data_IF_957340830008
#
_entry.id   IF_957340830008
#
_cell.length_a   1.000
_cell.length_b   1.000
_cell.length_c   1.000
_cell.angle_alpha   90.00
_cell.angle_beta   90.00
_cell.angle_gamma   90.00
#
_symmetry.space_group_name_H-M   'P 1'
#
loop_
_entity.id
_entity.type
_entity.pdbx_description
1 polymer ?
#
# COMPACT_ATOMS: atom_id res chain seq x y z
N UNK A 1 11.35 56.65 -13.18
CA UNK A 1 11.98 56.93 -14.67
C UNK A 1 11.52 55.47 -15.02
N UNK A 2 10.19 55.49 -16.10
CA UNK A 2 10.84 54.76 -17.59
C UNK A 2 11.32 53.12 -17.42
N UNK A 3 10.52 52.14 -17.74
CA UNK A 3 9.51 51.82 -18.98
C UNK A 3 9.00 50.61 -18.67
N UNK A 4 7.52 50.77 -19.77
CA UNK A 4 6.78 49.85 -19.52
C UNK A 4 7.22 49.34 -20.95
N UNK A 5 6.60 47.78 -21.23
CA UNK A 5 7.18 46.97 -22.54
C UNK A 5 6.14 45.57 -22.73
N UNK A 6 4.84 45.97 -22.93
CA UNK A 6 4.02 45.44 -23.89
C UNK A 6 4.63 44.28 -24.65
N UNK A 7 3.85 43.10 -24.64
CA UNK A 7 3.84 42.53 -25.84
C UNK A 7 2.94 41.55 -26.18
N UNK A 8 2.26 41.76 -27.40
CA UNK A 8 0.86 41.16 -27.78
C UNK A 8 0.61 39.79 -28.46
N UNK A 9 -0.83 39.66 -28.13
CA UNK A 9 -1.29 38.29 -28.30
C UNK A 9 -0.86 38.24 -29.96
N UNK A 10 -0.81 36.86 -30.56
CA UNK A 10 -1.15 36.44 -31.27
C UNK A 10 -1.89 34.76 -31.52
N UNK A 11 -3.64 35.25 -31.44
CA UNK A 11 -4.29 33.73 -31.78
C UNK A 11 -3.89 33.37 -33.08
N UNK A 12 -4.06 32.48 -33.34
CA UNK A 12 -4.15 31.21 -34.74
C UNK A 12 -5.30 29.99 -34.12
N UNK A 13 -6.37 30.46 -34.79
CA UNK A 13 -7.13 29.42 -35.04
C UNK A 13 -7.31 29.10 -36.43
N UNK A 14 -7.30 27.55 -36.36
CA UNK A 14 -7.48 26.55 -37.84
C UNK A 14 -8.51 25.76 -37.40
N UNK A 15 -9.72 26.12 -38.35
CA UNK A 15 -10.64 25.37 -38.36
C UNK A 15 -10.22 24.14 -39.34
N UNK A 16 -10.75 22.91 -38.86
CA UNK A 16 -10.99 21.96 -40.43
C UNK A 16 -12.11 20.94 -40.04
N UNK A 17 -13.72 21.08 -40.06
CA UNK A 17 -14.10 20.73 -41.42
C UNK A 17 -14.35 18.95 -41.33
N UNK A 18 -15.74 18.95 -41.19
CA UNK A 18 -16.68 17.35 -41.48
C UNK A 18 -16.18 16.61 -42.18
N UNK A 19 -16.27 15.42 -42.25
CA UNK A 19 -16.38 14.35 -43.12
C UNK A 19 -17.52 13.46 -42.54
N UNK A 20 -19.17 13.94 -42.96
CA UNK A 20 -20.16 12.51 -42.84
C UNK A 20 -19.75 11.54 -44.29
N UNK A 21 -20.07 10.71 -43.69
CA UNK A 21 -19.81 9.35 -44.76
C UNK A 21 -21.43 8.64 -44.09
N UNK A 22 -22.68 8.78 -44.58
CA UNK A 22 -24.03 8.18 -44.76
C UNK A 22 -23.70 7.02 -45.72
N UNK A 23 -23.61 5.88 -45.39
CA UNK A 23 -24.03 4.71 -46.17
C UNK A 23 -25.16 3.49 -45.64
N UNK A 24 -26.40 4.16 -46.48
CA UNK A 24 -27.57 2.97 -46.36
C UNK A 24 -27.52 2.08 -47.36
N UNK A 25 -28.02 1.04 -46.55
CA UNK A 25 -28.35 -0.37 -47.42
C UNK A 25 -29.56 -1.19 -46.51
N UNK A 26 -30.55 -1.44 -47.50
CA UNK A 26 -31.51 -2.27 -46.46
C UNK A 26 -32.41 -2.72 -48.01
N UNK A 27 -33.16 -3.72 -48.02
CA UNK A 27 -32.84 -5.10 -47.39
C UNK A 27 -33.19 -6.37 -48.24
N UNK A 28 -33.55 -7.49 -47.53
CA UNK A 28 -33.62 -8.71 -48.47
C UNK A 28 -34.38 -9.69 -47.49
N UNK A 29 -35.54 -9.90 -47.83
CA UNK A 29 -36.33 -11.33 -47.24
C UNK A 29 -35.88 -12.57 -47.61
N UNK A 30 -36.26 -13.55 -46.46
CA UNK A 30 -35.78 -14.71 -46.48
C UNK A 30 -35.94 -15.61 -45.60
N UNK A 31 -37.28 -16.68 -45.40
CA UNK A 31 -37.97 -17.96 -44.71
C UNK A 31 -36.78 -18.64 -43.45
N UNK A 32 -37.88 -18.56 -42.23
CA UNK A 32 -37.55 -19.84 -41.16
C UNK A 32 -37.73 -20.67 -41.96
N UNK A 33 -38.02 -22.14 -41.29
CA UNK A 33 -37.12 -22.38 -39.83
C UNK A 33 -36.36 -23.75 -39.89
N UNK A 34 -35.47 -23.83 -38.80
CA UNK A 34 -34.85 -25.51 -38.56
C UNK A 34 -34.86 -25.16 -36.51
N UNK A 35 -35.82 -26.29 -36.24
CA UNK A 35 -35.13 -26.62 -34.99
C UNK A 35 -34.54 -26.98 -34.31
N UNK A 36 -32.84 -26.20 -33.86
CA UNK A 36 -32.13 -27.02 -33.60
C UNK A 36 -32.12 -26.63 -31.80
N UNK A 37 -32.53 -27.99 -31.10
CA UNK A 37 -31.70 -27.57 -29.92
C UNK A 37 -31.01 -27.35 -29.59
N UNK A 38 -30.45 -26.53 -29.44
CA UNK A 38 -29.13 -25.84 -28.59
C UNK A 38 -29.29 -25.83 -27.55
N UNK A 39 -27.98 -26.64 -26.57
CA UNK A 39 -27.25 -26.98 -25.56
C UNK A 39 -27.06 -25.65 -25.61
N UNK A 40 -27.19 -25.09 -23.98
CA UNK A 40 -27.25 -24.03 -22.74
C UNK A 40 -26.25 -24.25 -22.90
N UNK A 41 -24.96 -23.97 -23.97
CA UNK A 41 -23.71 -23.77 -22.91
C UNK A 41 -23.69 -22.66 -22.24
N UNK A 42 -23.50 -22.84 -20.98
CA UNK A 42 -23.42 -21.43 -19.91
C UNK A 42 -22.09 -21.29 -20.41
N UNK A 43 -21.93 -20.17 -21.02
CA UNK A 43 -20.68 -19.42 -20.99
C UNK A 43 -20.62 -18.52 -19.80
N UNK A 44 -19.96 -19.52 -18.40
CA UNK A 44 -19.33 -18.41 -17.19
C UNK A 44 -18.45 -16.99 -17.72
N UNK A 45 -19.28 -16.27 -18.05
CA UNK A 45 -18.40 -14.66 -18.40
C UNK A 45 -17.46 -14.58 -16.88
N UNK A 46 -16.57 -15.16 -17.18
CA UNK A 46 -15.07 -14.82 -16.53
C UNK A 46 -15.53 -13.52 -16.33
N UNK A 47 -16.24 -12.86 -15.14
CA UNK A 47 -16.17 -11.53 -14.36
C UNK A 47 -14.27 -10.96 -14.55
N UNK A 48 -14.37 -10.16 -15.38
CA UNK A 48 -13.08 -9.51 -15.63
C UNK A 48 -12.26 -8.94 -14.11
N UNK A 49 -11.29 -8.90 -13.95
CA UNK A 49 -10.70 -8.51 -12.36
C UNK A 49 -10.37 -7.09 -12.30
N UNK A 50 -10.74 -6.64 -11.18
CA UNK A 50 -10.61 -5.06 -11.71
C UNK A 50 -9.08 -5.26 -10.23
N UNK A 51 -8.36 -4.43 -11.19
CA UNK A 51 -7.12 -4.13 -10.75
C UNK A 51 -6.74 -3.02 -9.92
N UNK A 52 -6.35 -3.05 -8.88
CA UNK A 52 -5.75 -2.28 -7.79
C UNK A 52 -4.38 -2.10 -7.72
N UNK A 53 -3.81 -0.90 -7.73
CA UNK A 53 -2.85 -0.70 -7.87
C UNK A 53 -2.28 -0.46 -6.35
N UNK A 54 -1.14 -1.08 -5.58
CA UNK A 54 -0.55 -1.19 -4.54
C UNK A 54 0.89 -0.65 -4.22
N UNK A 55 0.86 0.34 -3.63
CA UNK A 55 2.74 0.81 -3.48
C UNK A 55 2.65 0.47 -1.50
N UNK A 56 3.53 -0.40 -1.28
CA UNK A 56 3.87 -1.05 0.19
C UNK A 56 4.66 -1.71 0.06
N UNK A 57 6.11 -1.00 1.07
CA UNK A 57 7.48 -1.86 0.94
C UNK A 57 7.07 -3.29 0.85
N UNK A 58 7.94 -4.00 -0.11
CA UNK A 58 8.03 -5.80 -0.08
C UNK A 58 6.39 -5.81 -0.58
N UNK A 59 5.69 -5.78 -1.23
CA UNK A 59 4.84 -5.68 -2.14
C UNK A 59 5.01 -6.51 -3.54
N UNK A 60 5.73 -5.86 -4.10
CA UNK A 60 6.52 -6.21 -5.54
C UNK A 60 7.31 -7.99 -5.27
N UNK A 61 7.85 -8.14 -3.83
CA UNK A 61 8.31 -9.69 -3.61
C UNK A 61 7.25 -10.54 -3.63
N UNK A 62 6.00 -9.81 -2.81
CA UNK A 62 5.33 -10.60 -2.13
C UNK A 62 4.28 -10.96 -3.24
N UNK A 63 3.67 -10.31 -4.56
CA UNK A 63 3.17 -10.20 -5.13
C UNK A 63 4.01 -10.76 -6.78
N UNK A 64 5.03 -11.24 -6.82
CA UNK A 64 5.68 -11.69 -7.78
C UNK A 64 5.37 -13.05 -8.38
N UNK A 65 4.63 -13.75 -7.75
CA UNK A 65 4.31 -15.34 -8.00
C UNK A 65 2.53 -14.81 -8.64
N UNK A 66 1.98 -14.74 -9.73
CA UNK A 66 0.84 -14.77 -10.03
C UNK A 66 0.25 -16.36 -9.76
N UNK A 67 1.35 -17.46 -9.33
CA UNK A 67 0.54 -18.59 -8.91
C UNK A 67 0.03 -18.67 -7.43
N UNK A 68 0.53 -17.70 -6.71
CA UNK A 68 0.34 -17.70 -4.71
C UNK A 68 -1.15 -18.44 -5.08
N UNK A 69 -0.92 -18.91 -3.97
CA UNK A 69 -2.22 -19.92 -3.60
C UNK A 69 -3.08 -18.68 -2.51
N UNK A 70 -2.52 -17.70 -2.00
CA UNK A 70 -3.41 -16.66 -1.26
C UNK A 70 -3.59 -15.57 -1.96
N UNK A 71 -3.06 -15.41 -3.14
CA UNK A 71 -2.99 -14.06 -4.30
C UNK A 71 -4.11 -14.55 -5.06
N UNK A 72 -4.62 -16.05 -5.48
CA UNK A 72 -5.34 -16.82 -6.56
C UNK A 72 -6.41 -16.70 -5.57
N UNK A 73 -6.72 -17.35 -4.30
CA UNK A 73 -7.62 -16.90 -3.27
C UNK A 73 -8.36 -15.45 -3.01
N UNK A 74 -7.63 -14.36 -2.84
CA UNK A 74 -7.77 -13.18 -2.93
C UNK A 74 -9.01 -12.61 -4.18
N UNK A 75 -8.41 -12.97 -5.73
CA UNK A 75 -9.23 -12.72 -6.79
C UNK A 75 -9.87 -13.28 -6.70
N UNK A 76 -10.27 -14.55 -6.37
CA UNK A 76 -11.61 -15.85 -6.35
C UNK A 76 -12.41 -15.04 -5.10
N UNK A 77 -12.13 -14.18 -4.40
CA UNK A 77 -13.17 -14.14 -3.17
C UNK A 77 -13.49 -12.71 -3.80
N UNK A 78 -12.72 -11.67 -3.93
CA UNK A 78 -12.55 -10.10 -3.91
C UNK A 78 -13.32 -9.83 -5.08
N UNK A 79 -12.60 -10.52 -6.88
CA UNK A 79 -12.78 -10.63 -7.85
C UNK A 79 -11.92 -8.75 -8.27
N UNK A 80 -10.81 -8.75 -6.97
CA UNK A 80 -9.70 -8.08 -7.50
C UNK A 80 -7.88 -8.58 -7.36
N UNK A 81 -7.46 -7.60 -8.43
CA UNK A 81 -6.27 -8.25 -8.77
C UNK A 81 -5.60 -7.16 -8.12
N UNK A 82 -4.16 -7.45 -7.53
CA UNK A 82 -3.36 -6.26 -6.75
C UNK A 82 -2.40 -6.56 -7.75
N UNK A 83 -1.96 -5.00 -7.95
CA UNK A 83 -0.75 -4.77 -9.08
C UNK A 83 0.18 -4.00 -7.87
N UNK A 84 1.47 -4.38 -7.86
CA UNK A 84 2.35 -3.79 -7.29
C UNK A 84 3.16 -2.55 -8.05
N UNK A 85 2.75 -1.53 -7.20
CA UNK A 85 4.26 -0.23 -7.45
C UNK A 85 5.39 -0.73 -6.84
N UNK A 86 6.47 -0.68 -7.65
CA UNK A 86 7.86 -0.59 -6.65
C UNK A 86 8.12 0.09 -5.62
N UNK A 87 7.88 -0.37 -4.50
CA UNK A 87 8.41 1.07 -3.48
C UNK A 87 9.48 0.11 -2.60
N UNK A 88 11.24 0.77 -1.86
CA UNK A 88 11.43 0.12 -0.81
C UNK A 88 11.12 1.11 0.29
N UNK A 89 11.47 0.52 1.83
CA UNK A 89 11.69 0.95 2.68
C UNK A 89 12.11 2.42 2.58
N UNK A 90 13.37 2.83 2.01
CA UNK A 90 13.79 4.02 2.18
C UNK A 90 13.74 4.95 0.92
N UNK A 91 12.54 4.61 -0.05
CA UNK A 91 12.51 5.47 -0.93
C UNK A 91 10.88 5.97 -1.19
N UNK A 92 9.90 5.01 -0.31
CA UNK A 92 8.39 4.65 -0.39
C UNK A 92 8.18 6.38 -0.16
N UNK A 93 8.00 7.23 0.69
CA UNK A 93 7.92 8.50 1.28
C UNK A 93 8.02 9.42 0.06
N UNK A 94 9.34 9.44 -0.33
CA UNK A 94 9.30 10.58 -1.48
C UNK A 94 8.78 10.22 -3.19
N UNK A 95 8.96 8.84 -3.30
CA UNK A 95 7.55 8.26 -4.52
C UNK A 95 6.29 8.59 -4.58
N UNK A 96 5.84 8.33 -3.33
CA UNK A 96 4.65 8.59 -2.66
C UNK A 96 4.32 10.17 -3.09
N UNK A 97 4.96 10.71 -2.52
CA UNK A 97 4.40 12.61 -1.99
C UNK A 97 4.83 12.85 -4.06
N UNK A 98 5.53 12.28 -4.44
CA UNK A 98 6.12 12.75 -6.16
C UNK A 98 4.91 12.36 -6.89
N UNK A 99 4.30 11.38 -6.94
CA UNK A 99 2.99 10.40 -7.17
C UNK A 99 1.64 11.60 -7.01
N UNK A 100 1.51 11.56 -5.49
CA UNK A 100 0.64 12.89 -5.15
C UNK A 100 0.39 13.78 -5.78
N UNK A 101 1.74 14.66 -5.85
CA UNK A 101 1.91 15.78 -6.84
C UNK A 101 1.72 15.87 -8.57
N UNK A 102 1.91 15.09 -8.73
CA UNK A 102 1.81 14.65 -10.13
C UNK A 102 0.23 13.93 -10.75
N UNK A 103 -0.35 13.40 -9.62
CA UNK A 103 -1.94 13.08 -9.94
C UNK A 103 -1.77 11.61 -10.09
N UNK A 104 -0.66 11.02 -9.68
CA UNK A 104 -0.58 9.60 -9.79
C UNK A 104 -0.28 8.21 -8.76
N UNK A 105 -0.70 8.89 -8.08
CA UNK A 105 -0.68 7.98 -6.90
C UNK A 105 -1.46 6.66 -6.87
N UNK A 106 -0.89 5.81 -6.96
CA UNK A 106 -2.09 3.99 -6.48
C UNK A 106 -2.96 4.12 -5.74
N UNK A 107 -3.80 3.46 -6.59
CA UNK A 107 -5.05 2.96 -5.55
C UNK A 107 -5.32 2.37 -4.14
N UNK A 108 -3.71 1.81 -3.33
CA UNK A 108 -3.81 1.71 -2.51
C UNK A 108 -2.16 1.90 -2.40
N UNK A 109 -1.97 2.90 -1.10
CA UNK A 109 -0.25 3.24 -0.59
C UNK A 109 -0.04 3.37 1.10
N UNK A 110 0.88 2.73 1.47
CA UNK A 110 1.03 2.56 2.76
C UNK A 110 2.28 3.62 3.26
N UNK A 111 2.38 4.05 4.28
CA UNK A 111 2.93 5.00 4.90
C UNK A 111 3.01 5.66 6.02
N UNK A 112 3.75 6.30 7.09
CA UNK A 112 3.44 7.12 8.33
C UNK A 112 3.08 8.54 8.13
N UNK A 113 2.26 8.51 7.52
CA UNK A 113 1.51 9.91 6.63
C UNK A 113 1.05 11.32 7.87
N UNK A 114 -0.02 10.67 8.58
CA UNK A 114 -0.68 11.24 9.69
C UNK A 114 -0.12 12.31 10.19
N UNK A 115 1.07 12.30 10.73
CA UNK A 115 1.90 13.11 11.75
C UNK A 115 2.77 13.73 10.82
N UNK A 116 2.41 13.79 9.06
CA UNK A 116 3.56 14.71 8.33
C UNK A 116 2.65 16.09 7.60
N UNK A 117 3.08 16.70 7.81
CA UNK A 117 2.56 18.45 7.66
C UNK A 117 1.66 18.61 5.78
N UNK A 118 1.96 17.56 5.23
CA UNK A 118 1.41 17.42 3.80
C UNK A 118 0.26 16.68 3.89
N UNK A 119 -0.42 15.92 4.88
CA UNK A 119 -1.42 15.18 5.27
C UNK A 119 -2.77 15.68 5.23
N UNK A 120 -2.79 16.72 5.88
CA UNK A 120 -3.69 17.80 5.79
C UNK A 120 -4.50 17.99 4.58
N UNK A 121 -2.79 18.78 4.09
CA UNK A 121 -3.17 19.51 2.74
C UNK A 121 -3.66 18.37 1.46
N UNK A 122 -3.46 17.39 1.40
CA UNK A 122 -4.07 16.28 0.68
C UNK A 122 -5.06 15.92 1.13
N UNK A 123 -5.75 16.01 2.29
CA UNK A 123 -7.23 15.90 2.76
C UNK A 123 -8.08 17.14 2.03
N UNK A 124 -7.49 18.37 1.96
CA UNK A 124 -8.40 19.57 1.58
C UNK A 124 -8.16 19.67 0.21
N UNK A 125 -7.35 19.03 -0.43
CA UNK A 125 -6.72 19.17 -1.94
C UNK A 125 -7.94 18.08 -2.71
N UNK A 126 -8.14 17.20 -1.69
CA UNK A 126 -8.82 15.73 -2.46
C UNK A 126 -7.92 15.00 -2.94
N UNK A 127 -6.44 14.64 -3.15
CA UNK A 127 -5.59 13.96 -2.98
C UNK A 127 -5.92 12.29 -2.77
N UNK A 128 -6.64 12.48 -1.72
CA UNK A 128 -6.90 11.18 -0.66
C UNK A 128 -8.14 11.01 -0.61
N UNK A 129 -9.34 10.14 -0.42
CA UNK A 129 -10.42 9.77 -0.30
C UNK A 129 -10.51 9.55 1.17
N UNK A 130 -11.83 10.50 1.85
CA UNK A 130 -12.65 9.64 2.93
C UNK A 130 -13.81 7.99 2.79
N UNK A 131 -12.78 7.65 3.37
CA UNK A 131 -13.61 6.52 3.56
C UNK A 131 -15.54 6.33 3.50
N UNK A 132 -15.66 5.79 3.51
CA UNK A 132 -17.21 5.53 3.81
C UNK A 132 -17.60 6.10 5.33
N UNK A 133 -18.94 6.95 5.57
CA UNK A 133 -19.69 7.19 6.54
C UNK A 133 -19.97 6.00 7.27
N UNK A 134 -20.61 5.23 6.17
CA UNK A 134 -21.81 3.71 6.44
C UNK A 134 -20.58 2.38 6.29
N UNK A 135 -20.25 1.92 7.16
CA UNK A 135 -19.22 0.44 6.79
C UNK A 135 -19.91 -0.54 7.06
N UNK A 136 -21.59 -0.47 7.07
CA UNK A 136 -22.19 -2.00 7.64
C UNK A 136 -22.51 -2.78 6.60
N UNK A 137 -21.77 -2.75 5.47
CA UNK A 137 -21.12 -3.63 4.25
C UNK A 137 -19.75 -4.29 4.77
N UNK A 138 -19.05 -3.91 5.21
CA UNK A 138 -18.09 -4.07 5.50
C UNK A 138 -17.55 -4.43 7.14
N UNK A 139 -17.79 -5.27 7.46
CA UNK A 139 -17.79 -5.53 8.76
C UNK A 139 -16.60 -5.59 9.69
N UNK A 140 -15.64 -6.64 8.67
CA UNK A 140 -14.45 -6.24 9.50
C UNK A 140 -13.39 -5.35 9.46
N UNK A 141 -13.91 -3.99 8.64
CA UNK A 141 -13.41 -2.82 8.20
C UNK A 141 -13.85 -2.35 9.09
N UNK A 142 -15.21 -2.03 9.72
CA UNK A 142 -16.22 -1.63 10.55
C UNK A 142 -15.43 -1.46 11.92
N UNK A 143 -15.66 -3.12 12.22
CA UNK A 143 -14.60 -3.53 13.49
C UNK A 143 -13.32 -2.25 13.80
N UNK A 144 -12.54 -2.95 12.99
CA UNK A 144 -11.12 -2.69 12.63
C UNK A 144 -10.53 -1.17 12.78
N UNK A 145 -11.75 -0.16 12.52
CA UNK A 145 -11.88 0.98 12.62
C UNK A 145 -12.39 1.72 14.04
N UNK A 146 -13.14 0.90 14.46
CA UNK A 146 -12.92 1.29 15.91
C UNK A 146 -11.66 1.38 17.00
N UNK A 147 -10.74 0.78 17.05
CA UNK A 147 -9.87 1.13 17.60
C UNK A 147 -9.06 2.62 17.79
N UNK A 148 -8.61 3.15 18.67
CA UNK A 148 -8.51 4.78 19.07
C UNK A 148 -7.56 4.74 17.72
N UNK A 149 -6.38 4.63 17.63
CA UNK A 149 -5.59 5.41 16.70
C UNK A 149 -6.32 5.61 15.56
N UNK A 150 -7.42 4.89 14.93
CA UNK A 150 -8.18 5.15 13.67
C UNK A 150 -8.95 6.42 14.46
N UNK A 151 -9.84 6.40 15.08
CA UNK A 151 -10.52 7.41 15.59
C UNK A 151 -9.79 8.67 16.01
N UNK A 152 -8.27 8.62 16.36
CA UNK A 152 -7.30 10.02 16.72
C UNK A 152 -7.11 10.37 15.47
N UNK A 153 -6.92 9.64 14.41
CA UNK A 153 -6.24 10.11 13.09
C UNK A 153 -7.27 10.85 12.49
N UNK A 154 -9.02 10.83 12.24
CA UNK A 154 -10.03 11.39 11.88
C UNK A 154 -10.16 12.91 11.62
N UNK A 155 -10.26 13.39 10.72
CA UNK A 155 -10.55 14.87 10.23
C UNK A 155 -11.31 15.16 9.81
N UNK A 156 -12.02 16.28 10.50
CA UNK A 156 -13.62 17.06 10.29
C UNK A 156 -14.72 15.84 10.70
N UNK A 157 -14.00 14.50 11.64
CA UNK A 157 -14.93 13.48 11.68
C UNK A 157 -15.14 12.63 10.47
N UNK A 158 -13.59 12.46 9.81
CA UNK A 158 -14.12 11.43 9.03
C UNK A 158 -12.66 10.70 8.66
N UNK A 159 -12.73 9.91 8.35
CA UNK A 159 -11.59 8.55 8.34
C UNK A 159 -11.25 8.47 6.68
N UNK A 160 -9.82 8.97 6.89
CA UNK A 160 -8.89 9.26 5.77
C UNK A 160 -8.04 8.22 5.81
N UNK A 161 -7.40 6.94 6.39
CA UNK A 161 -6.52 6.21 6.90
C UNK A 161 -7.38 4.64 7.39
N UNK A 162 -6.59 3.69 7.20
CA UNK A 162 -6.63 2.70 7.51
C UNK A 162 -5.56 2.34 8.57
N UNK A 163 -5.14 2.32 9.87
CA UNK A 163 -4.57 1.81 10.90
C UNK A 163 -3.74 0.71 10.18
N UNK A 164 -2.74 0.33 10.22
CA UNK A 164 -1.73 -1.32 9.71
C UNK A 164 -2.02 -1.49 11.27
N UNK A 165 -1.95 -2.63 11.99
CA UNK A 165 -1.75 -3.19 13.32
C UNK A 165 -0.78 -4.32 13.25
N UNK A 166 0.49 -4.05 13.92
CA UNK A 166 1.53 -4.67 13.96
C UNK A 166 1.31 -5.85 14.91
N UNK A 167 0.61 -5.67 15.89
CA UNK A 167 0.40 -6.99 16.48
C UNK A 167 -1.23 -6.94 17.07
N UNK A 168 -1.97 -7.77 17.46
CA UNK A 168 -3.20 -8.06 17.90
C UNK A 168 -3.21 -7.52 19.11
N UNK A 169 -1.98 -7.94 20.24
CA UNK A 169 -1.98 -7.38 21.40
C UNK A 169 -0.36 -7.18 21.51
N UNK A 170 -0.47 -5.93 22.71
CA UNK A 170 0.76 -5.50 22.59
C UNK A 170 2.03 -6.21 23.57
N UNK A 171 1.51 -7.51 23.73
CA UNK A 171 2.21 -8.45 24.67
C UNK A 171 3.16 -8.53 23.56
N UNK A 172 2.68 -9.12 21.56
CA UNK A 172 3.90 -9.04 21.22
C UNK A 172 4.68 -8.16 20.71
N UNK A 173 4.69 -6.74 20.95
CA UNK A 173 5.34 -6.10 20.69
C UNK A 173 6.82 -6.34 21.26
N UNK A 174 7.60 -6.87 21.83
CA UNK A 174 8.58 -7.56 22.34
C UNK A 174 9.23 -8.41 21.52
N UNK A 175 8.56 -8.84 20.62
CA UNK A 175 8.87 -9.60 19.34
C UNK A 175 9.90 -8.90 18.18
N UNK A 176 9.67 -7.49 18.22
CA UNK A 176 9.97 -6.55 16.99
C UNK A 176 10.54 -5.48 17.64
N UNK A 177 11.64 -5.04 17.25
CA UNK A 177 12.47 -4.28 17.61
C UNK A 177 13.15 -3.84 19.28
N UNK A 178 13.53 -5.16 19.10
CA UNK A 178 14.02 -5.50 20.87
C UNK A 178 15.47 -5.92 20.84
N UNK A 179 15.96 -5.42 21.96
CA UNK A 179 17.52 -5.99 22.10
C UNK A 179 17.68 -7.44 22.19
N UNK A 180 18.33 -8.18 21.32
CA UNK A 180 18.27 -9.38 21.62
C UNK A 180 19.73 -10.04 21.57
N UNK A 181 20.26 -10.68 22.82
CA UNK A 181 21.57 -11.04 22.86
C UNK A 181 21.86 -12.05 22.70
N UNK A 182 23.21 -13.09 23.28
CA UNK A 182 23.77 -14.22 23.14
C UNK A 182 23.63 -14.76 24.59
N UNK A 183 22.73 -15.13 25.20
CA UNK A 183 22.59 -15.37 26.79
C UNK A 183 23.84 -16.74 27.24
N UNK A 184 24.58 -17.84 25.97
CA UNK A 184 24.87 -18.76 26.28
C UNK A 184 26.42 -18.33 26.47
N UNK A 185 26.68 -17.02 25.12
CA UNK A 185 28.05 -16.67 25.68
C UNK A 185 28.53 -15.55 26.96
N UNK A 186 27.18 -15.30 27.27
CA UNK A 186 27.21 -14.36 28.50
C UNK A 186 27.31 -15.11 29.77
N UNK A 187 27.41 -16.55 29.69
CA UNK A 187 27.14 -17.46 30.84
C UNK A 187 28.73 -17.69 30.68
N UNK A 188 29.31 -18.37 29.38
CA UNK A 188 30.53 -18.88 29.07
C UNK A 188 31.52 -17.54 29.63
N UNK A 189 31.27 -16.35 29.23
CA UNK A 189 32.03 -15.20 30.05
C UNK A 189 31.85 -14.66 31.89
N UNK A 190 30.67 -15.80 32.05
CA UNK A 190 30.73 -15.85 33.57
C UNK A 190 29.79 -14.98 34.37
N UNK A 191 28.94 -14.56 33.43
CA UNK A 191 27.83 -13.48 34.06
C UNK A 191 26.68 -14.49 34.13
N UNK A 192 26.12 -14.82 35.23
CA UNK A 192 25.77 -15.49 36.44
C UNK A 192 23.33 -15.01 36.36
N UNK A 193 23.86 -13.59 36.12
CA UNK A 193 22.45 -13.06 35.89
C UNK A 193 22.17 -12.09 34.88
N UNK A 194 20.88 -11.93 34.58
CA UNK A 194 20.40 -11.41 33.43
C UNK A 194 20.49 -10.39 33.51
N UNK A 195 21.04 -8.70 32.62
CA UNK A 195 20.97 -7.34 33.01
C UNK A 195 19.63 -6.81 33.11
N UNK A 196 19.16 -6.22 34.48
CA UNK A 196 18.04 -5.51 34.70
C UNK A 196 18.07 -4.30 34.59
N UNK A 197 19.21 -3.76 34.03
CA UNK A 197 19.85 -2.31 33.77
C UNK A 197 20.76 -1.77 32.35
N UNK A 198 20.20 -1.03 31.94
CA UNK A 198 21.31 -0.30 30.65
C UNK A 198 22.77 -0.49 31.00
N UNK A 199 23.07 0.06 32.34
CA UNK A 199 24.50 -0.01 32.99
C UNK A 199 25.06 -1.36 32.36
N UNK A 200 24.01 -2.38 33.12
CA UNK A 200 24.42 -4.05 33.40
C UNK A 200 24.56 -4.69 32.25
N UNK A 201 23.92 -4.21 31.29
CA UNK A 201 23.89 -4.67 29.75
C UNK A 201 24.70 -4.91 28.94
N UNK A 202 25.30 -3.32 28.82
CA UNK A 202 26.86 -2.49 28.81
C UNK A 202 28.04 -3.55 29.63
N UNK A 203 27.40 -3.66 30.60
CA UNK A 203 28.61 -4.36 31.83
C UNK A 203 28.95 -6.05 30.83
N UNK A 204 27.71 -6.57 30.68
CA UNK A 204 27.73 -7.90 29.94
C UNK A 204 28.52 -7.95 28.64
N UNK A 205 27.96 -6.76 27.55
CA UNK A 205 28.19 -7.05 26.29
C UNK A 205 29.99 -6.90 26.24
N UNK A 206 30.59 -6.18 27.42
CA UNK A 206 32.14 -5.81 27.38
C UNK A 206 32.49 -7.33 27.94
N UNK A 207 32.19 -8.00 28.87
CA UNK A 207 32.57 -8.77 29.37
C UNK A 207 32.81 -9.71 28.31
N UNK A 208 31.24 -10.21 27.32
CA UNK A 208 31.03 -11.12 26.55
C UNK A 208 32.58 -10.86 25.43
N UNK A 209 32.59 -9.35 25.04
CA UNK A 209 34.16 -9.01 23.94
C UNK A 209 35.37 -9.31 24.79
N UNK A 210 35.53 -9.00 26.50
CA UNK A 210 36.84 -9.33 26.63
C UNK A 210 37.59 -11.13 26.74
N UNK A 211 36.41 -12.40 27.41
CA UNK A 211 36.33 -12.73 27.31
C UNK A 211 36.51 -13.98 26.01
N UNK A 212 36.17 -13.38 25.07
CA UNK A 212 35.98 -13.62 23.20
C UNK A 212 35.81 -15.86 23.52
N UNK A 213 34.31 -15.91 23.92
CA UNK A 213 34.09 -17.77 24.42
C UNK A 213 34.46 -18.62 23.06
N UNK A 214 34.79 -17.83 21.86
CA UNK A 214 33.90 -18.70 20.49
C UNK A 214 35.70 -18.39 19.96
N UNK A 215 36.38 -17.49 20.63
CA UNK A 215 37.87 -16.84 19.83
C UNK A 215 37.75 -16.38 18.28
N UNK A 216 36.21 -15.79 18.23
CA UNK A 216 36.27 -15.11 16.60
C UNK A 216 36.33 -13.31 16.63
N UNK A 217 36.89 -13.07 18.07
CA UNK A 217 36.87 -11.36 18.08
C UNK A 217 35.74 -10.53 17.86
N UNK A 218 34.86 -11.18 18.24
CA UNK A 218 33.38 -10.80 18.21
C UNK A 218 33.03 -9.26 18.61
N UNK A 219 32.40 -8.42 17.77
CA UNK A 219 32.03 -7.03 18.27
C UNK A 219 30.88 -7.30 19.27
N UNK A 220 30.66 -6.35 20.05
CA UNK A 220 29.63 -6.22 20.99
C UNK A 220 28.21 -6.06 20.45
N UNK A 221 28.37 -4.98 19.84
CA UNK A 221 26.70 -4.66 18.51
C UNK A 221 27.02 -5.15 17.11
N UNK A 222 25.99 -5.39 16.48
CA UNK A 222 26.18 -5.45 15.50
C UNK A 222 24.44 -4.99 14.61
#
# INVERSE_FOLDING_TARGET
MKKAKRFAALALSTLMAAGLFAGCGAPASGSAPASGTGTVSSSQQESALVEVSVAIWGADDGLADPNDPILKRIEEETGVRLVPQNVTWDDSSQKIQLWATNGQLPDIFAGDFVAQSFYGNWIEQGVIRALPEDLSAYPNLAEHMQMERAQAAARDGKLYMIPRTTYGDITYSVLDRNVVYRWDLAQAAGITKEPETYEEFCDMIKAIIEADPEGKNISGMT
#
